data_IF_389495721303
#
_entry.id   IF_389495721303
#
_cell.length_a   1.000
_cell.length_b   1.000
_cell.length_c   1.000
_cell.angle_alpha   90.00
_cell.angle_beta   90.00
_cell.angle_gamma   90.00
#
_symmetry.space_group_name_H-M   'P 1'
#
loop_
_entity.id
_entity.type
_entity.pdbx_description
1 polymer ?
#
# COMPACT_ATOMS: atom_id res chain seq x y z
N UNK A 1 24.60 73.86 66.86
CA UNK A 1 25.72 73.82 65.97
C UNK A 1 25.12 73.78 64.25
N UNK A 2 24.64 74.78 63.98
CA UNK A 2 24.29 74.37 62.27
C UNK A 2 25.72 74.79 61.43
N UNK A 3 25.80 73.86 60.44
CA UNK A 3 26.58 74.33 59.04
C UNK A 3 26.13 73.84 57.80
N UNK A 4 25.49 74.82 56.76
CA UNK A 4 25.16 73.34 55.53
C UNK A 4 26.04 74.18 54.54
N UNK A 5 25.79 73.27 53.38
CA UNK A 5 26.15 73.76 51.71
C UNK A 5 27.45 73.32 51.54
N UNK A 6 27.32 72.80 50.13
CA UNK A 6 26.80 73.03 48.63
C UNK A 6 27.55 71.94 47.61
N UNK A 7 27.50 71.68 46.11
CA UNK A 7 26.88 70.81 45.67
C UNK A 7 27.83 70.62 44.15
N UNK A 8 27.43 69.71 43.38
CA UNK A 8 27.52 69.36 42.05
C UNK A 8 28.54 68.14 41.43
N UNK A 9 27.67 67.52 41.03
CA UNK A 9 28.30 66.79 39.37
C UNK A 9 27.16 66.87 38.49
N UNK A 10 26.52 68.01 37.41
CA UNK A 10 26.20 67.21 36.17
C UNK A 10 26.77 66.59 35.01
N UNK A 11 26.56 66.09 34.46
CA UNK A 11 27.09 65.26 32.95
C UNK A 11 26.85 63.62 32.82
N UNK A 12 26.03 63.21 31.45
CA UNK A 12 26.14 63.18 30.48
C UNK A 12 24.66 62.88 29.63
N UNK A 13 24.31 63.98 28.92
CA UNK A 13 23.31 63.77 27.40
C UNK A 13 23.84 62.47 26.96
N UNK A 14 23.09 61.40 27.00
CA UNK A 14 22.75 60.84 25.63
C UNK A 14 21.32 60.77 24.99
N UNK A 15 21.58 61.63 23.36
CA UNK A 15 20.45 62.32 22.75
C UNK A 15 19.90 60.73 22.13
N UNK A 16 19.24 59.85 22.61
CA UNK A 16 18.08 59.06 21.43
C UNK A 16 16.45 58.88 22.21
N UNK A 17 16.27 60.17 22.25
CA UNK A 17 14.59 60.79 22.51
C UNK A 17 14.43 60.89 20.79
N UNK A 18 13.86 59.60 20.10
CA UNK A 18 13.30 58.80 18.90
C UNK A 18 12.72 58.03 18.93
N UNK A 19 11.43 58.74 19.29
CA UNK A 19 10.45 57.56 18.54
C UNK A 19 9.14 56.47 19.15
N UNK A 20 8.19 56.85 19.65
CA UNK A 20 7.41 56.07 19.46
C UNK A 20 6.62 55.51 21.01
N UNK A 21 5.57 55.59 21.48
CA UNK A 21 4.53 55.25 22.65
C UNK A 21 4.53 53.52 22.16
N UNK A 22 4.54 52.52 22.80
CA UNK A 22 4.41 51.25 22.80
C UNK A 22 2.65 51.66 23.41
N UNK A 23 1.97 50.54 22.48
CA UNK A 23 0.76 50.25 22.92
C UNK A 23 0.32 49.35 23.65
N UNK A 24 -0.01 49.96 24.98
CA UNK A 24 -0.49 48.83 26.08
C UNK A 24 -1.16 47.89 25.31
N UNK A 25 -1.02 46.51 25.35
CA UNK A 25 -1.46 45.27 24.98
C UNK A 25 -2.41 44.97 25.89
N UNK A 26 -3.79 45.46 26.38
CA UNK A 26 -4.92 44.79 26.63
C UNK A 26 -4.67 43.46 26.85
N UNK A 27 -4.67 42.40 28.17
CA UNK A 27 -4.36 41.17 27.92
C UNK A 27 -6.30 40.78 27.76
N UNK A 28 -6.34 40.45 26.68
CA UNK A 28 -7.55 39.57 26.05
C UNK A 28 -8.08 38.47 26.77
N UNK A 29 -8.70 38.16 27.04
CA UNK A 29 -9.01 37.02 27.85
C UNK A 29 -9.12 36.01 26.76
N UNK A 30 -8.85 34.91 26.97
CA UNK A 30 -8.26 33.46 25.76
C UNK A 30 -9.50 33.07 25.57
N UNK A 31 -10.91 33.26 25.54
CA UNK A 31 -11.92 32.62 24.88
C UNK A 31 -11.48 31.78 23.55
N UNK A 32 -11.67 30.76 24.02
CA UNK A 32 -11.03 29.72 22.85
C UNK A 32 -11.67 29.53 21.84
N UNK A 33 -11.49 30.26 20.76
CA UNK A 33 -12.35 29.79 19.71
C UNK A 33 -11.59 28.70 18.54
N UNK A 34 -12.85 27.40 18.49
CA UNK A 34 -12.57 26.36 18.10
C UNK A 34 -11.88 26.58 16.54
N UNK A 35 -10.37 26.25 16.74
CA UNK A 35 -9.99 26.68 15.07
C UNK A 35 -10.47 25.23 14.30
N UNK A 36 -11.28 26.00 13.16
CA UNK A 36 -12.30 25.50 12.46
C UNK A 36 -10.61 24.97 10.80
N UNK A 37 -9.49 25.32 11.36
CA UNK A 37 -8.97 24.47 9.57
C UNK A 37 -8.46 23.42 9.88
N UNK A 38 -9.46 22.77 10.16
CA UNK A 38 -9.98 21.47 9.45
C UNK A 38 -10.01 20.91 8.16
N UNK A 39 -9.74 20.04 7.36
CA UNK A 39 -10.50 19.47 5.82
C UNK A 39 -11.99 18.69 6.84
N UNK A 40 -13.10 19.60 6.49
CA UNK A 40 -14.55 19.09 6.97
C UNK A 40 -14.49 17.40 6.59
N UNK A 41 -15.22 16.88 8.81
CA UNK A 41 -15.55 15.81 8.90
C UNK A 41 -15.76 15.23 7.82
N UNK A 42 -15.63 13.69 6.86
CA UNK A 42 -15.84 12.65 6.25
C UNK A 42 -17.25 12.58 5.99
N UNK A 43 -18.24 13.73 5.11
CA UNK A 43 -19.75 12.88 5.64
C UNK A 43 -19.74 11.56 5.02
N UNK A 44 -20.56 10.85 5.82
CA UNK A 44 -20.76 9.75 5.48
C UNK A 44 -21.77 9.85 4.25
N UNK A 45 -21.62 8.73 3.49
CA UNK A 45 -22.74 8.92 1.86
C UNK A 45 -22.84 7.67 2.06
N UNK A 46 -23.96 7.44 1.57
CA UNK A 46 -25.76 6.41 1.12
C UNK A 46 -24.94 5.27 -0.06
N UNK A 47 -23.71 5.66 -0.75
CA UNK A 47 -23.75 5.53 -1.93
C UNK A 47 -22.88 3.79 -1.93
N UNK A 48 -23.62 2.95 -2.76
CA UNK A 48 -23.20 1.37 -2.77
C UNK A 48 -21.44 1.28 -2.92
N UNK A 49 -21.13 0.83 -2.25
CA UNK A 49 -19.63 0.44 -2.17
C UNK A 49 -19.05 -0.58 -3.02
N UNK A 50 -20.13 -1.46 -3.55
CA UNK A 50 -19.80 -2.79 -4.37
C UNK A 50 -19.62 -2.53 -5.96
N UNK A 51 -18.51 -2.61 -6.15
CA UNK A 51 -18.05 -2.28 -7.83
C UNK A 51 -17.55 -3.70 -8.40
N UNK A 52 -18.19 -4.35 -9.74
CA UNK A 52 -17.89 -4.98 -10.17
C UNK A 52 -16.25 -5.43 -10.26
N UNK A 53 -15.65 -4.01 -11.05
CA UNK A 53 -14.27 -3.91 -10.86
C UNK A 53 -13.34 -4.72 -9.44
N UNK A 54 -13.84 -4.29 -8.48
CA UNK A 54 -13.21 -5.00 -7.19
C UNK A 54 -13.31 -6.30 -7.16
N UNK A 55 -15.01 -6.55 -7.50
CA UNK A 55 -15.02 -8.65 -7.36
C UNK A 55 -14.36 -9.03 -8.08
N UNK A 56 -13.91 -8.48 -9.63
CA UNK A 56 -13.27 -8.72 -10.60
C UNK A 56 -11.30 -8.86 -9.84
N UNK A 57 -10.73 -7.91 -9.09
CA UNK A 57 -10.09 -7.79 -8.41
C UNK A 57 -9.71 -9.03 -7.37
N UNK A 58 -11.21 -9.35 -6.47
CA UNK A 58 -10.95 -9.90 -5.39
C UNK A 58 -10.72 -11.51 -6.19
N UNK A 59 -11.16 -12.16 -6.92
CA UNK A 59 -10.78 -13.21 -7.62
C UNK A 59 -9.60 -13.46 -8.43
N UNK A 60 -8.73 -12.39 -8.87
CA UNK A 60 -7.36 -12.49 -9.19
C UNK A 60 -6.63 -14.03 -8.62
N UNK A 61 -6.39 -13.82 -7.38
CA UNK A 61 -5.68 -14.91 -6.81
C UNK A 61 -5.94 -16.73 -7.48
N UNK A 62 -7.24 -16.81 -7.49
CA UNK A 62 -7.42 -17.83 -8.05
C UNK A 62 -7.22 -18.16 -9.52
N UNK A 63 -7.59 -16.82 -10.46
CA UNK A 63 -6.81 -17.04 -11.93
C UNK A 63 -5.47 -17.31 -11.75
N UNK A 64 -4.36 -16.63 -10.88
CA UNK A 64 -3.20 -17.28 -10.52
C UNK A 64 -3.14 -18.44 -10.36
N UNK A 65 -3.51 -18.89 -9.77
CA UNK A 65 -3.77 -20.07 -9.20
C UNK A 65 -3.83 -21.25 -10.43
N UNK A 66 -5.01 -21.00 -11.15
CA UNK A 66 -5.56 -21.85 -12.67
C UNK A 66 -4.18 -21.60 -13.72
N UNK A 67 -3.58 -21.02 -13.65
CA UNK A 67 -2.28 -21.04 -14.72
C UNK A 67 -1.39 -21.94 -14.19
N UNK A 68 -1.27 -22.19 -12.42
CA UNK A 68 -0.40 -23.46 -12.02
C UNK A 68 -0.45 -24.96 -12.97
N UNK A 69 -1.79 -24.96 -13.47
CA UNK A 69 -2.54 -26.32 -13.80
C UNK A 69 -2.04 -26.26 -15.01
N UNK A 70 -1.61 -25.13 -15.54
CA UNK A 70 -0.93 -25.06 -16.99
C UNK A 70 0.74 -25.72 -16.72
N UNK A 71 1.30 -25.21 -16.01
CA UNK A 71 2.67 -25.31 -15.57
C UNK A 71 3.15 -27.12 -15.35
N UNK A 72 3.55 -27.64 -16.51
CA UNK A 72 4.44 -28.80 -16.11
C UNK A 72 5.75 -28.80 -15.56
N UNK A 73 5.45 -29.13 -14.09
CA UNK A 73 6.76 -28.76 -12.92
C UNK A 73 7.46 -30.01 -12.90
N UNK A 74 7.47 -31.37 -13.66
CA UNK A 74 8.38 -32.57 -13.69
C UNK A 74 9.26 -32.15 -14.92
N UNK A 75 8.84 -31.56 -16.06
CA UNK A 75 10.34 -31.26 -17.36
C UNK A 75 10.50 -29.85 -16.55
N UNK A 76 10.18 -29.04 -15.91
CA UNK A 76 10.97 -27.79 -15.65
C UNK A 76 11.61 -28.48 -14.42
N UNK A 77 12.04 -29.01 -13.66
CA UNK A 77 13.01 -29.60 -12.34
C UNK A 77 13.71 -30.48 -13.42
N UNK A 78 13.63 -31.52 -13.84
CA UNK A 78 13.99 -32.28 -15.12
C UNK A 78 15.11 -31.41 -16.13
N UNK A 79 14.42 -30.44 -16.48
CA UNK A 79 16.00 -29.28 -17.14
C UNK A 79 16.41 -28.50 -16.36
N UNK A 80 16.32 -28.19 -15.23
CA UNK A 80 16.74 -27.42 -14.36
C UNK A 80 18.25 -28.51 -13.83
N UNK A 81 17.75 -30.13 -13.80
CA UNK A 81 18.99 -30.52 -12.94
C UNK A 81 19.84 -31.12 -14.20
N UNK A 82 19.61 -31.35 -15.25
CA UNK A 82 20.16 -31.08 -16.58
C UNK A 82 21.21 -29.78 -16.52
N UNK A 83 20.49 -28.80 -16.32
CA UNK A 83 21.63 -27.83 -17.10
C UNK A 83 22.13 -27.38 -15.62
N UNK A 84 22.03 -27.56 -14.74
CA UNK A 84 22.94 -27.55 -13.07
C UNK A 84 24.14 -28.43 -13.60
N UNK A 85 23.46 -29.88 -13.67
CA UNK A 85 25.25 -30.41 -13.96
C UNK A 85 25.86 -30.56 -15.47
N UNK A 86 25.46 -29.69 -16.32
CA UNK A 86 25.96 -28.92 -17.44
C UNK A 86 26.54 -27.67 -17.32
N UNK A 87 26.74 -26.96 -16.00
CA UNK A 87 27.14 -25.92 -15.05
C UNK A 87 26.63 -25.03 -16.09
N UNK A 88 25.28 -25.09 -16.52
CA UNK A 88 24.69 -23.91 -16.74
C UNK A 88 24.00 -22.82 -15.84
N UNK A 89 23.96 -21.33 -16.14
CA UNK A 89 23.43 -20.28 -15.74
C UNK A 89 21.87 -20.46 -16.28
N UNK A 90 22.15 -20.90 -17.31
CA UNK A 90 20.42 -20.43 -18.09
C UNK A 90 19.24 -20.91 -17.38
N UNK A 91 18.48 -20.80 -17.56
CA UNK A 91 17.05 -20.56 -16.57
C UNK A 91 15.83 -21.64 -17.91
N UNK A 92 15.73 -22.66 -16.95
CA UNK A 92 14.77 -23.57 -17.57
C UNK A 92 13.63 -22.44 -18.30
N UNK A 93 13.35 -23.76 -19.35
CA UNK A 93 11.56 -22.40 -20.37
C UNK A 93 11.30 -23.57 -21.04
N UNK A 94 10.16 -23.94 -20.27
CA UNK A 94 9.06 -24.05 -20.63
C UNK A 94 8.20 -23.52 -21.68
N UNK A 95 7.25 -24.21 -22.40
CA UNK A 95 5.93 -23.23 -23.22
C UNK A 95 5.17 -22.74 -22.08
N UNK A 96 4.74 -23.65 -20.96
CA UNK A 96 4.00 -23.48 -19.85
C UNK A 96 4.37 -22.23 -19.07
N UNK A 97 5.71 -23.04 -18.78
CA UNK A 97 6.31 -21.38 -17.78
C UNK A 97 6.00 -20.02 -18.49
N UNK A 98 6.64 -20.15 -19.78
CA UNK A 98 6.42 -18.95 -20.42
C UNK A 98 5.07 -18.44 -20.05
N UNK A 99 3.94 -19.30 -20.75
CA UNK A 99 2.63 -18.68 -20.37
C UNK A 99 2.24 -18.17 -19.30
N UNK A 100 2.45 -19.27 -18.25
CA UNK A 100 2.50 -18.57 -16.68
C UNK A 100 2.96 -17.32 -16.59
N UNK A 101 4.31 -16.90 -16.90
CA UNK A 101 4.56 -15.63 -16.82
C UNK A 101 3.92 -14.66 -17.26
N UNK A 102 3.68 -14.64 -18.80
CA UNK A 102 2.77 -13.96 -19.76
C UNK A 102 1.21 -13.77 -19.06
N UNK A 103 0.95 -14.74 -18.39
CA UNK A 103 -0.47 -14.38 -17.74
C UNK A 103 -0.38 -13.78 -16.70
N UNK A 104 0.71 -13.54 -15.76
CA UNK A 104 1.35 -13.09 -14.67
C UNK A 104 1.12 -11.73 -14.54
N UNK A 105 2.14 -11.26 -15.99
CA UNK A 105 2.03 -9.98 -16.27
C UNK A 105 0.70 -9.49 -16.89
N UNK A 106 -0.01 -10.14 -17.45
CA UNK A 106 -1.45 -9.45 -17.70
C UNK A 106 -2.45 -9.40 -16.91
N UNK A 107 -2.25 -10.48 -15.62
CA UNK A 107 -3.22 -10.28 -14.21
C UNK A 107 -2.85 -8.92 -13.15
N UNK A 108 -1.29 -9.10 -12.75
CA UNK A 108 -0.95 -7.51 -12.72
C UNK A 108 -1.37 -6.28 -13.39
N UNK A 109 -1.13 -6.05 -14.89
CA UNK A 109 -1.43 -5.25 -15.79
C UNK A 109 -3.42 -4.70 -15.39
N UNK A 110 -3.68 -6.21 -15.36
CA UNK A 110 -5.14 -5.86 -15.40
C UNK A 110 -5.58 -5.46 -14.69
N UNK A 111 -5.09 -6.16 -12.84
CA UNK A 111 -5.24 -5.31 -11.53
C UNK A 111 -5.23 -3.80 -11.60
N UNK A 112 -4.32 -3.61 -11.95
CA UNK A 112 -3.89 -2.08 -11.90
C UNK A 112 -5.52 -1.07 -12.82
N UNK A 113 -5.40 -1.81 -14.05
CA UNK A 113 -6.51 -1.15 -14.87
C UNK A 113 -7.93 -1.08 -14.09
N UNK A 114 -8.35 -2.50 -13.20
CA UNK A 114 -9.55 -2.67 -12.43
C UNK A 114 -9.40 -1.86 -11.47
N UNK A 115 -8.70 -1.29 -10.97
CA UNK A 115 -8.29 -0.41 -9.89
C UNK A 115 -8.52 1.03 -10.42
N UNK A 116 -8.41 1.73 -11.66
CA UNK A 116 -8.69 2.65 -12.00
C UNK A 116 -10.12 2.93 -12.79
N UNK A 117 -10.72 1.78 -12.58
CA UNK A 117 -12.59 2.03 -13.04
C UNK A 117 -13.06 1.60 -11.86
N UNK A 118 -12.42 0.88 -11.01
CA UNK A 118 -12.92 0.76 -9.49
C UNK A 118 -13.05 2.56 -8.88
N UNK A 119 -11.99 2.75 -8.81
CA UNK A 119 -11.87 4.55 -8.18
C UNK A 119 -12.80 5.16 -8.69
N UNK A 120 -12.77 5.27 -10.50
CA UNK A 120 -13.92 6.07 -11.23
C UNK A 120 -15.42 5.85 -10.89
N UNK A 121 -15.61 4.41 -10.75
CA UNK A 121 -16.92 4.12 -10.09
C UNK A 121 -17.39 4.82 -8.92
N UNK A 122 -16.29 4.27 -7.77
CA UNK A 122 -16.45 5.28 -6.48
C UNK A 122 -16.94 6.63 -6.39
N UNK A 123 -15.94 6.94 -7.82
CA UNK A 123 -16.31 8.90 -7.72
C UNK A 123 -17.52 8.84 -8.23
N UNK A 124 -18.09 8.43 -8.88
CA UNK A 124 -19.11 8.78 -10.23
C UNK A 124 -20.12 8.58 -8.77
N UNK A 125 -20.00 7.88 -7.97
CA UNK A 125 -20.64 7.33 -6.76
C UNK A 125 -21.06 8.01 -5.52
N UNK A 126 -20.32 8.67 -5.63
CA UNK A 126 -20.49 10.58 -4.61
C UNK A 126 -19.27 9.82 -3.56
N UNK A 127 -18.67 9.23 -3.16
CA UNK A 127 -17.44 8.80 -2.27
C UNK A 127 -16.41 9.94 -2.66
N UNK A 128 -16.34 10.70 -1.76
CA UNK A 128 -15.78 11.52 -1.82
C UNK A 128 -13.90 11.16 -1.26
N UNK A 129 -13.55 11.73 -2.30
CA UNK A 129 -11.88 10.97 -2.25
C UNK A 129 -11.45 10.01 -1.87
N UNK A 130 -11.72 9.24 -2.75
CA UNK A 130 -11.54 7.31 -2.30
C UNK A 130 -10.09 7.33 -3.09
N UNK A 131 -9.52 6.14 -2.05
CA UNK A 131 -8.06 5.96 -2.51
C UNK A 131 -7.60 5.90 -3.86
N UNK A 132 -6.22 6.39 -4.18
CA UNK A 132 -6.13 6.67 -4.78
C UNK A 132 -5.25 5.25 -6.03
N UNK A 133 -6.13 4.96 -6.84
CA UNK A 133 -5.65 4.17 -7.72
C UNK A 133 -4.07 3.44 -7.97
N UNK A 134 -2.68 4.22 -7.87
CA UNK A 134 -1.40 4.06 -8.60
C UNK A 134 -1.15 2.90 -7.18
N UNK A 135 -1.73 3.11 -6.17
CA UNK A 135 -1.75 2.10 -5.39
C UNK A 135 -1.62 0.16 -5.44
N UNK A 136 -2.42 0.48 -6.69
CA UNK A 136 -2.50 -1.00 -7.15
C UNK A 136 -0.60 -1.33 -7.78
N UNK A 137 -0.36 -0.77 -7.81
CA UNK A 137 0.90 -1.29 -7.89
C UNK A 137 2.02 -2.14 -7.13
N UNK A 138 1.42 -1.64 -6.15
CA UNK A 138 1.49 -2.56 -4.83
C UNK A 138 0.70 -3.69 -4.41
N UNK A 139 -0.09 -3.84 -5.50
CA UNK A 139 -1.12 -5.30 -5.23
C UNK A 139 -1.85 -4.65 -4.26
N UNK A 140 -1.73 -5.61 -2.85
CA UNK A 140 -2.43 -4.92 -2.22
C UNK A 140 -3.15 -4.13 -0.97
N UNK A 141 -1.84 -3.45 -1.09
CA UNK A 141 -1.86 -1.87 -0.60
C UNK A 141 -3.51 -1.24 -0.63
N UNK A 142 -3.85 -1.28 -2.06
CA UNK A 142 -5.04 -0.69 -3.11
C UNK A 142 -5.95 -1.44 -2.17
N UNK A 143 -6.20 -2.85 -2.28
CA UNK A 143 -7.18 -3.55 -1.89
C UNK A 143 -7.81 -3.59 -0.16
N UNK A 144 -6.29 -3.43 0.46
CA UNK A 144 -6.76 -2.83 2.07
C UNK A 144 -6.88 -1.22 2.18
N UNK A 145 -6.05 -0.14 1.24
CA UNK A 145 -6.44 1.17 1.28
C UNK A 145 -7.96 1.49 1.61
N UNK A 146 -8.25 1.10 -0.07
CA UNK A 146 -9.95 1.15 -0.56
C UNK A 146 -10.73 0.58 0.79
N UNK A 147 -10.69 -0.88 1.44
CA UNK A 147 -11.65 -0.68 2.56
C UNK A 147 -11.79 -0.47 3.22
N UNK A 148 -10.74 0.37 3.82
CA UNK A 148 -10.71 1.25 5.10
C UNK A 148 -11.22 2.81 4.39
N UNK A 149 -11.02 3.04 3.67
CA UNK A 149 -11.61 4.60 2.94
C UNK A 149 -12.72 4.45 2.81
N UNK A 150 -13.16 3.15 2.08
CA UNK A 150 -14.88 3.10 1.58
C UNK A 150 -15.71 2.60 3.12
N UNK A 151 -14.89 1.89 4.31
CA UNK A 151 -15.85 1.47 5.52
C UNK A 151 -16.25 2.92 5.71
N UNK A 152 -15.18 3.57 6.16
CA UNK A 152 -15.24 5.00 7.37
C UNK A 152 -16.39 6.27 6.32
N UNK A 153 -16.44 5.88 4.94
CA UNK A 153 -17.20 6.84 4.42
C UNK A 153 -19.08 6.31 4.14
N UNK A 154 -18.65 5.41 3.97
CA UNK A 154 -20.46 4.22 3.98
C UNK A 154 -20.79 3.52 4.94
N UNK A 155 -19.65 3.05 5.81
CA UNK A 155 -19.84 2.12 6.73
C UNK A 155 -20.11 0.40 6.23
N UNK A 156 -19.60 0.38 5.00
CA UNK A 156 -19.81 -1.10 4.05
C UNK A 156 -18.51 -1.03 3.47
N UNK A 157 -18.73 -2.10 2.42
CA UNK A 157 -17.56 -1.92 1.33
C UNK A 157 -16.21 -3.16 2.03
N UNK A 158 -16.42 -3.66 3.09
CA UNK A 158 -15.10 -4.51 3.76
C UNK A 158 -14.97 -6.11 2.71
N UNK A 159 -16.31 -6.74 2.22
CA UNK A 159 -16.34 -8.27 1.91
C UNK A 159 -15.77 -8.30 0.71
N UNK A 160 -15.62 -7.37 -0.64
CA UNK A 160 -14.59 -7.61 -1.19
C UNK A 160 -13.11 -7.92 -1.15
N UNK A 161 -12.62 -7.42 0.27
CA UNK A 161 -11.52 -7.44 0.96
C UNK A 161 -11.06 -8.34 1.49
N UNK A 162 -12.14 -8.96 2.13
CA UNK A 162 -11.91 -10.27 2.72
C UNK A 162 -12.24 -11.42 1.89
N UNK A 163 -12.68 -11.60 0.64
CA UNK A 163 -12.59 -12.72 -0.54
C UNK A 163 -11.60 -12.37 -1.16
N UNK A 164 -10.95 -11.61 -1.53
CA UNK A 164 -9.47 -11.26 -2.13
C UNK A 164 -8.91 -11.86 -0.87
N UNK A 165 -8.21 -11.62 0.57
CA UNK A 165 -7.35 -12.42 1.15
C UNK A 165 -7.63 -14.06 1.93
N UNK A 166 -9.05 -14.14 1.86
CA UNK A 166 -9.45 -15.41 2.02
C UNK A 166 -9.18 -16.32 0.25
N UNK A 167 -8.89 -15.96 -0.86
CA UNK A 167 -9.05 -16.35 -1.37
C UNK A 167 -7.34 -16.18 -1.83
N UNK A 168 -6.65 -15.38 -1.39
CA UNK A 168 -4.93 -15.29 -1.57
C UNK A 168 -4.52 -16.57 -0.23
N UNK A 169 -5.19 -16.64 0.45
CA UNK A 169 -4.46 -17.53 1.55
C UNK A 169 -4.54 -18.94 0.70
N UNK A 170 -6.01 -19.17 0.30
CA UNK A 170 -6.28 -20.57 0.22
C UNK A 170 -5.37 -20.99 -1.34
N UNK A 171 -5.05 -20.03 -2.66
CA UNK A 171 -4.47 -20.07 -3.62
C UNK A 171 -2.86 -20.37 -3.25
N UNK A 172 -2.27 -19.37 -2.27
CA UNK A 172 -0.90 -19.83 -2.28
C UNK A 172 -0.72 -21.08 -1.06
N UNK A 173 -1.71 -21.41 -0.59
CA UNK A 173 -1.49 -22.97 0.36
C UNK A 173 -1.62 -23.92 -0.92
N UNK A 174 -2.61 -24.00 -1.72
CA UNK A 174 -2.70 -24.91 -2.81
C UNK A 174 -1.74 -24.66 -3.56
N UNK A 175 -1.26 -23.51 -4.30
CA UNK A 175 0.11 -23.53 -4.70
C UNK A 175 1.57 -24.22 -4.18
N UNK A 176 1.49 -23.85 -2.67
CA UNK A 176 2.43 -25.10 -2.04
C UNK A 176 2.23 -26.64 -1.54
N UNK A 177 1.08 -26.78 -1.52
CA UNK A 177 0.70 -27.91 -1.65
C UNK A 177 1.45 -28.95 -3.07
N UNK A 178 1.07 -28.21 -4.47
CA UNK A 178 1.36 -28.84 -5.56
C UNK A 178 2.59 -28.37 -5.95
N UNK A 179 3.30 -27.01 -5.89
CA UNK A 179 4.98 -27.33 -6.21
C UNK A 179 5.90 -28.31 -5.30
N UNK A 180 4.80 -28.42 -3.52
CA UNK A 180 6.17 -29.41 -2.47
C UNK A 180 5.66 -30.89 -2.89
N UNK A 181 4.47 -31.30 -3.43
CA UNK A 181 4.42 -32.43 -3.75
C UNK A 181 5.34 -32.81 -4.57
N UNK A 182 5.40 -32.37 -5.95
CA UNK A 182 6.46 -32.11 -7.25
C UNK A 182 7.66 -32.24 -6.80
N UNK A 183 8.13 -31.75 -5.99
CA UNK A 183 9.50 -31.32 -5.78
C UNK A 183 9.67 -32.76 -4.42
N UNK A 184 8.96 -33.11 -3.88
CA UNK A 184 9.05 -34.30 -3.12
C UNK A 184 9.36 -35.48 -3.66
N UNK A 185 8.33 -35.95 -4.71
CA UNK A 185 8.37 -36.99 -5.93
C UNK A 185 9.91 -36.69 -6.33
N UNK A 186 10.60 -35.93 -6.60
CA UNK A 186 11.70 -35.36 -7.62
C UNK A 186 12.98 -35.73 -6.33
N UNK A 187 12.51 -35.52 -5.24
CA UNK A 187 14.10 -35.61 -4.33
C UNK A 187 14.24 -37.29 -4.19
N UNK A 188 14.41 -37.98 -4.25
CA UNK A 188 14.60 -39.54 -4.20
C UNK A 188 15.44 -39.75 -5.67
N UNK A 189 14.77 -39.12 -7.14
CA UNK A 189 15.87 -39.18 -7.82
C UNK A 189 16.92 -38.60 -8.39
N UNK A 190 17.16 -37.43 -7.47
CA UNK A 190 18.55 -36.84 -7.25
C UNK A 190 19.14 -37.16 -6.57
N UNK A 191 18.73 -38.01 -5.22
CA UNK A 191 19.77 -38.64 -3.76
C UNK A 191 20.12 -40.38 -4.76
N UNK A 192 19.62 -40.86 -6.00
CA UNK A 192 19.81 -42.16 -6.48
C UNK A 192 20.93 -41.78 -7.48
N UNK A 193 20.85 -40.24 -8.19
CA UNK A 193 21.96 -39.83 -8.57
C UNK A 193 23.59 -39.66 -8.60
N UNK A 194 23.37 -39.35 -6.70
CA UNK A 194 24.63 -38.96 -6.03
C UNK A 194 25.18 -40.36 -5.34
N UNK A 195 26.31 -40.60 -6.18
CA UNK A 195 26.70 -41.56 -5.33
C UNK A 195 27.28 -41.13 -4.34
N UNK A 196 27.21 -42.43 -3.30
CA UNK A 196 27.39 -41.89 -1.51
C UNK A 196 28.86 -41.86 -1.53
N UNK A 197 29.34 -41.10 -0.56
CA UNK A 197 30.99 -40.49 -0.61
C UNK A 197 31.56 -42.12 0.14
#
# INVERSE_FOLDING_TARGET
MTFPSYPGQPGSDDPRQGLGQQPAYGQQPWAGQPNSYGPPAPQRTDADPSTPYMWAIAVTPLLSLLTLAFVDISSYLDESLRLAEAGSTATPSSPGMLLAQLVSWGLYALTVVLAFFDWRALKRRGVDRPFAWPWAFLSVVYVIGRAVVVKRRTGRGVAPMVVYLVLSVVSVVVSVIIVGAALAEFLPQVAEMTPAP
#
